data_IF_654710589818
#
_entry.id   IF_654710589818
#
_cell.length_a   1.000
_cell.length_b   1.000
_cell.length_c   1.000
_cell.angle_alpha   90.00
_cell.angle_beta   90.00
_cell.angle_gamma   90.00
#
_symmetry.space_group_name_H-M   'P 1'
#
loop_
_entity.id
_entity.type
_entity.pdbx_description
1 polymer ?
#
# COMPACT_ATOMS: atom_id res chain seq x y z
N UNK A 1 16.67 8.56 26.08
CA UNK A 1 16.63 9.11 24.62
C UNK A 1 17.98 7.99 23.81
N UNK A 2 18.90 7.07 24.34
CA UNK A 2 19.94 6.19 22.86
C UNK A 2 19.33 5.30 23.00
N UNK A 3 17.89 4.57 23.80
CA UNK A 3 17.40 3.53 23.34
C UNK A 3 16.16 3.46 22.61
N UNK A 4 15.88 4.37 22.19
CA UNK A 4 14.69 5.14 21.59
C UNK A 4 14.85 5.72 20.22
N UNK A 5 16.03 6.05 19.70
CA UNK A 5 16.41 6.66 18.94
C UNK A 5 16.56 5.94 18.01
N UNK A 6 17.19 4.65 18.10
CA UNK A 6 17.37 3.26 16.60
C UNK A 6 16.11 2.88 16.12
N UNK A 7 15.33 2.33 17.37
CA UNK A 7 13.83 2.06 17.08
C UNK A 7 12.94 2.70 16.19
N UNK A 8 13.27 3.82 16.62
CA UNK A 8 12.51 5.24 16.01
C UNK A 8 12.72 5.40 14.59
N UNK A 9 14.08 5.48 14.29
CA UNK A 9 14.40 5.49 12.97
C UNK A 9 14.44 4.65 12.36
N UNK A 10 14.38 3.27 12.71
CA UNK A 10 14.33 2.57 12.12
C UNK A 10 12.94 2.58 11.51
N UNK A 11 11.67 2.55 12.48
CA UNK A 11 9.97 2.98 12.00
C UNK A 11 9.97 3.51 10.96
N UNK A 12 10.67 5.28 11.12
CA UNK A 12 10.46 5.97 10.32
C UNK A 12 11.07 5.60 8.92
N UNK A 13 12.16 5.06 8.22
CA UNK A 13 12.90 4.43 7.25
C UNK A 13 11.64 3.34 7.42
N UNK A 14 11.53 2.48 7.66
CA UNK A 14 10.22 1.72 7.54
C UNK A 14 8.69 2.29 6.75
N UNK A 15 8.61 3.21 7.25
CA UNK A 15 7.18 3.75 7.29
C UNK A 15 7.15 4.90 5.77
N UNK A 16 8.42 5.27 5.22
CA UNK A 16 8.70 5.85 4.61
C UNK A 16 8.69 5.55 3.38
N UNK A 17 9.56 4.05 3.37
CA UNK A 17 9.49 3.54 2.39
C UNK A 17 8.56 2.42 1.81
N UNK A 18 7.64 2.03 2.50
CA UNK A 18 6.37 1.66 2.29
C UNK A 18 5.59 2.46 1.67
N UNK A 19 5.28 3.55 2.59
CA UNK A 19 4.97 4.76 1.71
C UNK A 19 5.24 4.89 0.48
N UNK A 20 6.84 5.00 -0.15
CA UNK A 20 6.86 5.36 -1.44
C UNK A 20 6.41 4.28 -2.29
N UNK A 21 6.57 3.18 -2.02
CA UNK A 21 6.40 1.73 -2.74
C UNK A 21 5.05 1.48 -3.05
N UNK A 22 3.99 2.03 -2.03
CA UNK A 22 2.51 1.97 -1.99
C UNK A 22 1.90 3.54 -3.13
N UNK A 23 2.77 4.38 -3.27
CA UNK A 23 2.16 5.66 -3.92
C UNK A 23 3.20 6.08 -4.43
N UNK A 24 4.26 5.01 -5.10
CA UNK A 24 4.57 5.16 -6.17
C UNK A 24 4.52 4.19 -7.50
N UNK A 25 4.27 4.01 -8.32
CA UNK A 25 4.12 3.17 -9.39
C UNK A 25 5.35 2.69 -10.18
N UNK A 26 6.12 1.44 -10.22
CA UNK A 26 7.37 2.12 -10.65
C UNK A 26 6.84 1.80 -12.63
N UNK A 27 6.28 0.51 -13.07
CA UNK A 27 6.00 0.26 -14.06
C UNK A 27 5.16 1.85 -15.32
N UNK A 28 4.07 2.14 -14.08
CA UNK A 28 2.71 2.86 -14.73
C UNK A 28 3.33 3.79 -13.58
N UNK A 29 3.34 5.40 -13.99
CA UNK A 29 3.18 6.88 -13.06
C UNK A 29 1.74 6.66 -12.98
N UNK A 30 1.54 7.07 -11.70
CA UNK A 30 0.53 7.19 -11.14
C UNK A 30 0.37 9.12 -11.07
N UNK A 31 -0.67 9.75 -11.03
CA UNK A 31 -0.93 11.00 -10.98
C UNK A 31 -0.70 11.27 -9.64
N UNK A 32 -0.13 12.62 -9.06
CA UNK A 32 0.00 12.78 -7.79
C UNK A 32 -0.79 14.60 -7.89
N UNK A 33 -2.04 13.93 -7.06
CA UNK A 33 -3.24 15.00 -6.89
C UNK A 33 -2.75 16.15 -5.81
N UNK A 34 -2.99 17.46 -6.16
CA UNK A 34 -2.78 18.26 -5.31
C UNK A 34 -3.88 19.50 -5.40
N UNK A 35 -3.99 20.14 -4.50
CA UNK A 35 -4.83 21.58 -4.30
C UNK A 35 -6.34 20.98 -4.41
N UNK A 36 -7.10 21.71 -5.05
CA UNK A 36 -8.49 21.08 -5.84
C UNK A 36 -8.98 20.05 -6.17
N UNK A 37 -7.47 19.54 -7.13
CA UNK A 37 -7.79 18.14 -8.03
C UNK A 37 -7.15 16.94 -6.61
N UNK A 38 -7.13 17.29 -5.57
CA UNK A 38 -6.94 16.46 -4.62
C UNK A 38 -8.57 15.51 -3.89
N UNK A 39 -8.95 14.57 -3.58
CA UNK A 39 -9.80 14.21 -2.80
C UNK A 39 -9.53 12.51 -2.13
N UNK A 40 -9.75 12.36 -1.04
CA UNK A 40 -9.46 11.53 -0.42
C UNK A 40 -9.45 9.85 -1.05
N UNK A 41 -10.69 10.29 -2.13
CA UNK A 41 -11.38 9.27 -2.75
C UNK A 41 -10.43 8.82 -3.93
N UNK A 42 -9.59 10.23 -4.75
CA UNK A 42 -8.64 10.31 -6.07
C UNK A 42 -7.49 9.52 -5.15
N UNK A 43 -6.97 10.09 -3.70
CA UNK A 43 -5.79 9.89 -3.34
C UNK A 43 -5.79 8.07 -3.32
N UNK A 44 -6.65 7.51 -2.37
CA UNK A 44 -6.45 6.02 -2.04
C UNK A 44 -6.54 5.51 -3.51
N UNK A 45 -7.49 5.54 -4.35
CA UNK A 45 -7.05 4.69 -6.25
C UNK A 45 -6.18 4.90 -6.65
N UNK A 46 -5.36 6.00 -6.56
CA UNK A 46 -4.11 6.07 -6.76
C UNK A 46 -2.70 5.48 -6.06
N UNK A 47 -3.48 4.85 -5.10
CA UNK A 47 -2.39 3.91 -4.17
C UNK A 47 -1.96 2.39 -5.29
N UNK A 48 -1.19 1.88 -4.46
CA UNK A 48 -0.72 0.39 -5.66
C UNK A 48 -0.58 -0.64 -4.45
N UNK A 49 -1.37 -1.54 -4.67
CA UNK A 49 -1.21 -2.78 -3.56
C UNK A 49 -0.07 -3.31 -4.10
N UNK A 50 0.58 -3.91 -3.23
CA UNK A 50 1.81 -4.58 -2.90
C UNK A 50 1.87 -6.11 -2.18
N UNK A 51 2.95 -7.16 -3.08
CA UNK A 51 2.85 -8.86 -2.92
C UNK A 51 4.38 -8.42 -2.36
N UNK A 52 4.49 -8.77 -0.71
CA UNK A 52 5.68 -8.95 -0.46
C UNK A 52 6.07 -10.36 -0.14
N UNK A 53 5.46 -10.80 -0.38
CA UNK A 53 5.70 -12.77 -0.36
C UNK A 53 5.36 -13.03 0.77
N UNK A 54 6.28 -14.17 1.30
CA UNK A 54 6.39 -14.78 2.53
C UNK A 54 5.98 -13.87 4.17
N UNK A 55 6.25 -12.71 3.96
CA UNK A 55 6.21 -11.49 4.89
C UNK A 55 4.98 -10.90 4.79
N UNK A 56 3.86 -10.51 3.88
CA UNK A 56 2.47 -10.06 4.30
C UNK A 56 2.31 -10.39 4.98
N UNK A 57 1.83 -11.65 5.60
CA UNK A 57 1.11 -11.54 6.62
C UNK A 57 1.92 -11.20 8.12
N UNK A 58 3.13 -11.04 8.01
CA UNK A 58 3.82 -10.23 9.60
C UNK A 58 3.89 -8.76 9.09
N UNK A 59 3.54 -8.54 8.04
CA UNK A 59 2.95 -6.86 7.86
C UNK A 59 1.81 -6.29 7.73
N UNK A 60 1.00 -7.35 8.40
CA UNK A 60 -0.28 -7.58 8.61
C UNK A 60 -1.40 -6.86 7.13
N UNK A 61 -0.61 -7.43 6.19
CA UNK A 61 -1.28 -6.91 4.58
C UNK A 61 -1.47 -5.95 4.20
N UNK A 62 -0.43 -4.81 4.63
CA UNK A 62 -0.23 -3.57 4.44
C UNK A 62 -0.19 -3.49 3.06
N UNK A 63 -0.01 -4.40 2.46
CA UNK A 63 -0.46 -4.60 1.10
C UNK A 63 -1.30 -4.48 -0.14
N UNK A 64 -2.44 -4.36 0.84
CA UNK A 64 -3.59 -4.14 0.40
C UNK A 64 -4.17 -3.11 0.29
N UNK A 65 -3.14 -2.04 -0.11
CA UNK A 65 -2.99 -0.62 0.51
C UNK A 65 -4.31 0.28 -0.11
N UNK A 66 -4.91 -0.31 -1.03
CA UNK A 66 -5.99 0.59 -1.93
C UNK A 66 -7.39 0.86 -1.02
N UNK A 67 -7.69 -0.31 -0.38
CA UNK A 67 -9.19 -0.83 0.10
C UNK A 67 -8.65 -0.62 1.68
N UNK A 68 -7.64 -0.63 1.91
CA UNK A 68 -6.93 0.68 3.48
C UNK A 68 -7.54 1.71 3.51
N UNK A 69 -6.90 2.22 2.34
CA UNK A 69 -7.38 3.70 2.10
C UNK A 69 -8.81 4.20 2.21
N UNK A 70 -9.70 3.29 1.28
CA UNK A 70 -10.66 3.62 1.24
C UNK A 70 -11.62 3.11 2.25
N UNK A 71 -11.16 2.22 3.19
CA UNK A 71 -12.04 1.51 4.31
C UNK A 71 -10.85 1.02 5.39
N UNK A 72 -10.65 2.32 6.07
CA UNK A 72 -9.83 2.11 7.14
C UNK A 72 -9.97 1.15 8.34
N UNK A 73 -11.77 1.15 8.39
CA UNK A 73 -12.37 0.56 9.70
C UNK A 73 -12.35 -0.75 9.06
N UNK A 74 -12.08 -1.15 8.17
CA UNK A 74 -11.80 -2.94 8.03
C UNK A 74 -10.49 -3.17 8.47
N UNK A 75 -10.69 -4.29 9.45
CA UNK A 75 -9.40 -4.52 10.40
C UNK A 75 -8.53 -5.22 9.31
N UNK A 76 -6.95 -5.31 9.48
CA UNK A 76 -6.18 -5.74 8.83
C UNK A 76 -6.29 -6.85 8.52
N UNK A 77 -6.81 -8.20 8.88
CA UNK A 77 -6.94 -9.51 8.65
C UNK A 77 -8.65 -9.80 7.91
N UNK A 78 -9.30 -8.96 7.80
CA UNK A 78 -10.20 -8.90 6.46
C UNK A 78 -10.09 -7.99 5.06
N UNK A 79 -9.04 -7.61 4.87
CA UNK A 79 -8.25 -6.98 3.60
C UNK A 79 -8.19 -7.75 2.90
N UNK A 80 -7.51 -8.66 2.67
CA UNK A 80 -7.28 -9.62 1.82
C UNK A 80 -9.07 -9.72 1.14
N UNK A 81 -9.26 -10.54 1.83
CA UNK A 81 -11.00 -10.88 1.59
C UNK A 81 -12.09 -9.54 0.72
N UNK A 82 -11.55 -8.24 1.40
CA UNK A 82 -12.18 -7.09 1.41
C UNK A 82 -11.84 -6.56 -0.27
N UNK A 83 -10.47 -6.73 -0.53
CA UNK A 83 -9.61 -6.31 -1.89
C UNK A 83 -10.05 -7.29 -2.55
N UNK A 84 -10.31 -8.61 -2.75
CA UNK A 84 -11.08 -9.60 -3.59
C UNK A 84 -12.22 -9.38 -4.13
N UNK A 85 -13.12 -8.76 -2.89
CA UNK A 85 -14.47 -8.92 -3.26
C UNK A 85 -14.60 -7.53 -4.23
N UNK A 86 -13.84 -6.53 -3.82
CA UNK A 86 -14.00 -4.81 -4.78
C UNK A 86 -12.87 -5.23 -5.76
N UNK A 87 -12.05 -6.50 -6.28
CA UNK A 87 -11.93 -5.94 -7.84
C UNK A 87 -12.76 -6.29 -8.64
N UNK A 88 -14.04 -6.99 -8.80
CA UNK A 88 -15.34 -6.94 -9.63
C UNK A 88 -15.45 -5.48 -10.14
N UNK A 89 -15.17 -4.31 -8.67
CA UNK A 89 -16.06 -3.20 -8.76
C UNK A 89 -15.00 -2.44 -9.66
N UNK A 90 -13.80 -2.40 -9.15
CA UNK A 90 -12.60 -1.96 -9.69
C UNK A 90 -12.02 -2.36 -11.19
N UNK A 91 -12.66 -3.33 -11.67
CA UNK A 91 -12.09 -4.01 -13.09
C UNK A 91 -10.92 -3.63 -13.35
N UNK A 92 -11.08 -3.26 -14.67
CA UNK A 92 -9.95 -3.24 -15.55
C UNK A 92 -8.93 -1.53 -14.84
N UNK A 93 -9.00 -1.27 -14.15
CA UNK A 93 -8.33 -0.10 -13.23
C UNK A 93 -7.47 -0.99 -12.21
N UNK A 94 -8.22 -1.79 -11.44
CA UNK A 94 -7.00 -2.92 -10.63
C UNK A 94 -6.64 -3.06 -11.26
N UNK A 95 -4.98 -3.28 -10.32
CA UNK A 95 -3.28 -3.52 -10.70
C UNK A 95 -3.37 -4.54 -9.70
N UNK A 96 -3.14 -5.96 -10.37
CA UNK A 96 -2.62 -7.20 -9.91
C UNK A 96 -1.54 -6.55 -8.98
N UNK A 97 -0.96 -6.93 -7.91
CA UNK A 97 0.29 -6.90 -7.50
C UNK A 97 1.53 -8.05 -7.99
N UNK A 98 2.69 -7.39 -8.76
CA UNK A 98 3.22 -8.80 -8.89
C UNK A 98 4.34 -9.23 -7.35
N UNK A 99 4.55 -9.96 -7.35
CA UNK A 99 4.84 -10.93 -5.97
C UNK A 99 6.89 -10.36 -6.05
N UNK A 100 6.71 -10.04 -4.76
CA UNK A 100 8.21 -9.51 -4.37
C UNK A 100 9.08 -10.55 -4.35
N UNK A 101 10.52 -10.24 -4.75
CA UNK A 101 11.40 -11.41 -4.76
C UNK A 101 11.95 -10.46 -3.90
N UNK A 102 13.20 -11.71 -2.92
CA UNK A 102 14.06 -11.17 -2.07
C UNK A 102 15.15 -10.61 -2.93
N UNK A 103 15.61 -10.61 -4.01
CA UNK A 103 16.39 -10.19 -4.46
C UNK A 103 16.10 -9.48 -6.18
N UNK A 104 16.56 -8.09 -6.59
CA UNK A 104 16.04 -8.05 -7.60
C UNK A 104 16.72 -8.37 -9.01
N UNK A 105 15.62 -8.76 -9.86
CA UNK A 105 16.66 -9.22 -11.13
C UNK A 105 15.88 -8.17 -11.85
#
# INVERSE_FOLDING_TARGET
>A
LKLYGIPYWIFVMWLDFVTYLHHHGHHQKLPWYRGKEWSYLRGGLTTVDRDYGWINNIHHDIGTHVIHHLFPQIPHYHLVEATQAAKSVLGEYYREPERSAPLPF
#
